data_IF_183464609929
#
_entry.id   IF_183464609929
#
_cell.length_a   1.000
_cell.length_b   1.000
_cell.length_c   1.000
_cell.angle_alpha   90.00
_cell.angle_beta   90.00
_cell.angle_gamma   90.00
#
_symmetry.space_group_name_H-M   'P 1'
#
loop_
_entity.id
_entity.type
_entity.pdbx_description
1 polymer ?
#
# COMPACT_ATOMS: atom_id res chain seq x y z
N UNK A 1 -20.34 -70.57 -52.54
CA UNK A 1 -19.37 -69.36 -51.59
C UNK A 1 -19.82 -68.76 -50.41
N UNK A 2 -19.37 -69.38 -49.62
CA UNK A 2 -20.16 -69.51 -48.04
C UNK A 2 -20.05 -67.83 -47.94
N UNK A 3 -21.11 -66.88 -47.57
CA UNK A 3 -20.99 -65.57 -47.75
C UNK A 3 -20.51 -65.14 -46.15
N UNK A 4 -20.37 -65.68 -45.28
CA UNK A 4 -19.12 -65.56 -43.72
C UNK A 4 -17.98 -65.79 -44.03
N UNK A 5 -17.15 -66.26 -45.25
CA UNK A 5 -15.84 -66.51 -45.79
C UNK A 5 -15.24 -65.07 -45.85
N UNK A 6 -16.14 -64.32 -46.80
CA UNK A 6 -16.16 -63.32 -47.65
C UNK A 6 -16.02 -62.01 -46.47
N UNK A 7 -16.85 -62.20 -45.76
CA UNK A 7 -16.81 -61.01 -44.62
C UNK A 7 -15.85 -61.34 -43.59
N UNK A 8 -14.88 -61.89 -43.49
CA UNK A 8 -14.08 -62.07 -42.58
C UNK A 8 -12.59 -61.80 -43.71
N UNK A 9 -12.62 -61.74 -44.65
CA UNK A 9 -11.29 -61.66 -45.25
C UNK A 9 -11.32 -60.22 -45.90
N UNK A 10 -12.55 -59.47 -46.22
CA UNK A 10 -12.94 -58.47 -46.35
C UNK A 10 -12.24 -57.28 -44.53
N UNK A 11 -12.70 -58.06 -44.10
CA UNK A 11 -12.24 -56.98 -42.43
C UNK A 11 -10.82 -57.04 -42.51
N UNK A 12 -10.11 -58.39 -42.79
CA UNK A 12 -8.77 -58.68 -42.61
C UNK A 12 -7.50 -57.48 -43.66
N UNK A 13 -8.19 -57.35 -45.01
CA UNK A 13 -7.69 -56.16 -46.09
C UNK A 13 -8.20 -54.95 -44.93
N UNK A 14 -9.00 -54.35 -44.23
CA UNK A 14 -9.67 -52.96 -44.16
C UNK A 14 -8.68 -53.15 -42.80
N UNK A 15 -8.22 -53.81 -41.74
CA UNK A 15 -7.26 -53.66 -40.99
C UNK A 15 -5.79 -53.41 -41.55
N UNK A 16 -5.73 -54.33 -42.25
CA UNK A 16 -4.15 -53.68 -43.04
C UNK A 16 -4.18 -52.65 -43.82
N UNK A 17 -5.44 -51.94 -44.30
CA UNK A 17 -5.29 -50.72 -45.04
C UNK A 17 -5.25 -49.61 -43.94
N UNK A 18 -5.67 -50.01 -42.58
CA UNK A 18 -5.83 -49.20 -41.32
C UNK A 18 -4.34 -48.36 -40.75
N UNK A 19 -4.04 -49.66 -40.70
CA UNK A 19 -2.33 -49.79 -40.22
C UNK A 19 -1.77 -49.02 -41.57
N UNK A 20 -1.95 -49.54 -42.78
CA UNK A 20 -0.64 -48.64 -43.63
C UNK A 20 -1.38 -47.20 -43.54
N UNK A 21 -2.48 -46.87 -43.42
CA UNK A 21 -2.94 -45.49 -43.78
C UNK A 21 -2.36 -44.70 -42.46
N UNK A 22 -2.18 -45.21 -41.06
CA UNK A 22 -1.54 -44.92 -40.01
C UNK A 22 0.23 -44.43 -39.92
N UNK A 23 0.68 -45.50 -41.00
CA UNK A 23 2.37 -44.94 -41.25
C UNK A 23 2.74 -44.70 -42.13
N UNK A 24 1.67 -44.24 -43.05
CA UNK A 24 2.07 -42.98 -43.89
C UNK A 24 1.72 -41.69 -43.31
N UNK A 25 0.45 -41.29 -42.63
CA UNK A 25 0.30 -40.08 -41.75
C UNK A 25 1.29 -39.79 -41.35
N UNK A 26 2.10 -40.79 -40.20
CA UNK A 26 3.28 -40.32 -39.66
C UNK A 26 4.05 -39.90 -39.90
N UNK A 27 4.68 -40.32 -41.47
CA UNK A 27 5.41 -40.08 -42.40
C UNK A 27 5.62 -38.24 -42.81
N UNK A 28 4.54 -37.88 -43.16
CA UNK A 28 4.36 -37.01 -43.60
C UNK A 28 3.77 -35.90 -42.77
N UNK A 29 3.76 -35.73 -40.96
CA UNK A 29 3.79 -35.15 -40.60
C UNK A 29 5.46 -34.60 -40.11
N UNK A 30 5.26 -35.20 -40.13
CA UNK A 30 7.42 -35.13 -39.86
C UNK A 30 8.16 -34.27 -40.88
N UNK A 31 7.11 -34.49 -42.15
CA UNK A 31 7.49 -33.35 -43.41
C UNK A 31 7.21 -31.68 -43.59
N UNK A 32 6.48 -31.66 -41.89
CA UNK A 32 5.60 -30.08 -42.14
C UNK A 32 6.87 -28.48 -41.72
N UNK A 33 7.59 -28.70 -42.92
CA UNK A 33 8.68 -27.60 -43.50
C UNK A 33 8.91 -26.50 -42.24
N UNK A 34 7.51 -25.89 -41.87
CA UNK A 34 8.04 -24.93 -40.48
C UNK A 34 8.69 -25.06 -38.96
N UNK A 35 8.76 -26.24 -38.88
CA UNK A 35 8.77 -27.52 -38.02
C UNK A 35 10.53 -27.50 -37.47
N UNK A 36 11.15 -27.52 -38.87
CA UNK A 36 12.83 -28.38 -39.10
C UNK A 36 13.48 -27.26 -38.73
N UNK A 37 13.15 -26.05 -38.41
CA UNK A 37 14.65 -24.99 -37.60
C UNK A 37 14.43 -24.94 -36.27
N UNK A 38 13.16 -25.00 -35.68
CA UNK A 38 12.92 -25.38 -34.19
C UNK A 38 13.41 -27.10 -33.40
N UNK A 39 13.50 -27.85 -34.79
CA UNK A 39 13.63 -29.09 -34.00
C UNK A 39 15.39 -28.73 -34.40
N UNK A 40 15.63 -28.64 -35.09
CA UNK A 40 17.23 -27.87 -35.27
C UNK A 40 17.77 -27.19 -33.89
N UNK A 41 17.15 -26.43 -33.67
CA UNK A 41 17.47 -25.24 -32.40
C UNK A 41 17.23 -26.35 -31.55
N UNK A 42 16.53 -27.02 -31.25
CA UNK A 42 16.20 -27.52 -30.01
C UNK A 42 17.42 -29.14 -29.42
N UNK A 43 17.83 -29.80 -31.05
CA UNK A 43 18.76 -30.56 -30.58
C UNK A 43 19.87 -29.84 -30.79
N UNK A 44 20.17 -28.76 -31.32
CA UNK A 44 21.66 -27.96 -31.00
C UNK A 44 21.79 -27.50 -29.35
N UNK A 45 20.93 -26.85 -29.22
CA UNK A 45 20.72 -26.72 -27.54
C UNK A 45 20.67 -28.64 -26.51
N UNK A 46 20.53 -29.30 -26.87
CA UNK A 46 20.93 -30.90 -26.82
C UNK A 46 21.82 -31.15 -26.26
N UNK A 47 22.58 -31.20 -27.69
CA UNK A 47 24.10 -31.33 -28.08
C UNK A 47 25.20 -30.82 -27.19
N UNK A 48 24.43 -28.95 -27.36
CA UNK A 48 24.99 -28.28 -26.30
C UNK A 48 25.10 -28.88 -25.06
N UNK A 49 23.95 -29.39 -24.28
CA UNK A 49 23.26 -29.55 -23.22
C UNK A 49 24.68 -30.21 -22.89
N UNK A 50 24.81 -31.38 -23.22
CA UNK A 50 25.70 -32.97 -23.03
C UNK A 50 27.16 -32.27 -23.23
N UNK A 51 27.34 -31.19 -23.98
CA UNK A 51 29.42 -30.87 -23.79
C UNK A 51 29.11 -30.19 -22.61
N UNK A 52 28.22 -29.74 -22.00
CA UNK A 52 28.44 -29.05 -20.74
C UNK A 52 28.28 -30.28 -19.16
N UNK A 53 27.55 -31.40 -20.08
CA UNK A 53 27.30 -32.48 -18.73
C UNK A 53 28.67 -32.58 -17.62
N UNK A 54 29.85 -32.99 -17.70
CA UNK A 54 30.41 -32.64 -16.80
C UNK A 54 30.79 -31.52 -15.80
N UNK A 55 30.75 -30.58 -16.19
CA UNK A 55 30.47 -29.07 -15.49
C UNK A 55 28.78 -29.12 -14.90
N UNK A 56 28.09 -29.77 -15.35
CA UNK A 56 26.71 -29.81 -15.04
C UNK A 56 26.38 -29.12 -13.42
N UNK A 57 26.84 -30.18 -12.53
CA UNK A 57 26.73 -29.92 -10.82
C UNK A 57 27.38 -28.26 -10.60
N UNK A 58 28.06 -27.72 -11.67
CA UNK A 58 28.55 -25.81 -10.62
C UNK A 58 28.05 -25.36 -11.81
N UNK A 59 26.99 -25.77 -12.95
CA UNK A 59 26.68 -25.11 -13.52
C UNK A 59 25.50 -24.60 -13.54
N UNK A 60 24.51 -25.75 -13.29
CA UNK A 60 23.04 -25.79 -12.71
C UNK A 60 23.07 -24.42 -11.57
N UNK A 61 23.96 -24.09 -10.97
CA UNK A 61 23.55 -23.52 -9.61
C UNK A 61 23.87 -22.18 -10.25
N UNK A 62 24.63 -21.81 -11.02
CA UNK A 62 25.24 -20.36 -11.64
C UNK A 62 23.98 -20.31 -12.48
N UNK A 63 23.76 -21.21 -13.00
CA UNK A 63 22.45 -21.11 -14.23
C UNK A 63 21.28 -20.44 -13.69
N UNK A 64 20.83 -21.32 -12.09
CA UNK A 64 19.47 -21.23 -11.49
C UNK A 64 20.06 -19.44 -10.85
N UNK A 65 20.58 -18.90 -10.38
CA UNK A 65 21.10 -17.90 -9.75
C UNK A 65 20.93 -16.93 -10.94
N UNK A 66 22.01 -16.72 -12.17
CA UNK A 66 21.33 -15.79 -13.00
C UNK A 66 20.60 -15.32 -13.21
N UNK A 67 19.44 -16.38 -14.02
CA UNK A 67 18.00 -16.87 -14.40
C UNK A 67 17.50 -15.96 -12.82
N UNK A 68 17.39 -16.29 -11.08
CA UNK A 68 16.66 -15.52 -10.41
C UNK A 68 16.70 -14.38 -10.49
N UNK A 69 17.63 -14.03 -10.75
CA UNK A 69 18.58 -12.24 -10.30
C UNK A 69 17.57 -11.95 -11.17
N UNK A 70 17.09 -11.41 -12.45
CA UNK A 70 16.73 -10.77 -13.11
C UNK A 70 14.69 -10.77 -13.27
N UNK A 71 14.65 -12.18 -12.82
CA UNK A 71 12.91 -12.35 -12.30
C UNK A 71 12.52 -11.78 -11.53
N UNK A 72 13.41 -12.05 -10.15
CA UNK A 72 13.67 -11.31 -8.63
C UNK A 72 13.65 -9.75 -8.84
N UNK A 73 14.45 -9.17 -9.80
CA UNK A 73 14.28 -7.65 -9.92
C UNK A 73 13.29 -6.86 -10.55
N UNK A 74 12.68 -8.00 -11.62
CA UNK A 74 11.30 -7.37 -12.61
C UNK A 74 10.11 -7.88 -11.62
N UNK A 75 9.78 -9.03 -10.47
CA UNK A 75 8.83 -8.96 -10.09
C UNK A 75 8.95 -7.83 -8.86
N UNK A 76 10.28 -7.45 -8.17
CA UNK A 76 10.48 -6.54 -7.22
C UNK A 76 10.50 -4.84 -8.30
N UNK A 77 10.23 -4.60 -8.98
CA UNK A 77 10.18 -3.31 -9.86
C UNK A 77 8.92 -3.29 -10.46
N UNK A 78 8.65 -4.31 -10.36
CA UNK A 78 6.91 -4.81 -11.06
C UNK A 78 5.81 -4.43 -9.44
N UNK A 79 6.32 -5.15 -8.47
CA UNK A 79 5.59 -5.08 -6.99
C UNK A 79 5.58 -3.18 -7.06
N UNK A 80 6.76 -2.80 -7.00
CA UNK A 80 6.86 -1.55 -6.40
C UNK A 80 5.89 -0.52 -7.30
N UNK A 81 6.14 -1.02 -8.95
CA UNK A 81 5.21 0.05 -9.91
C UNK A 81 3.84 0.17 -9.29
N UNK A 82 3.51 -1.04 -9.16
CA UNK A 82 2.11 -1.45 -8.69
C UNK A 82 1.18 -0.76 -7.39
N UNK A 83 2.21 -0.57 -6.61
CA UNK A 83 1.77 0.00 -5.17
C UNK A 83 1.85 1.28 -5.31
N UNK A 84 3.39 2.33 -6.01
CA UNK A 84 3.11 3.46 -6.71
C UNK A 84 1.88 3.93 -7.11
N UNK A 85 1.16 2.99 -7.75
CA UNK A 85 -0.04 2.89 -9.13
C UNK A 85 -1.20 3.02 -8.10
N UNK A 86 -1.45 2.29 -6.82
CA UNK A 86 -2.27 2.24 -5.98
C UNK A 86 -2.14 3.12 -5.03
N UNK A 87 -1.27 4.34 -4.65
CA UNK A 87 -1.07 5.06 -3.64
C UNK A 87 -2.26 6.19 -3.91
N UNK A 88 -2.98 6.70 -3.18
CA UNK A 88 -3.98 7.74 -3.13
C UNK A 88 -3.97 8.04 -4.67
N UNK A 89 -5.06 8.04 -5.22
CA UNK A 89 -5.36 8.44 -6.35
C UNK A 89 -6.36 9.87 -5.95
N UNK A 90 -5.31 11.24 -6.07
CA UNK A 90 -6.03 12.57 -5.82
C UNK A 90 -6.90 12.69 -7.20
N UNK A 91 -8.38 12.84 -7.16
CA UNK A 91 -8.98 13.61 -8.52
C UNK A 91 -9.28 15.25 -8.24
N UNK A 92 -8.87 15.57 -9.46
CA UNK A 92 -8.83 17.12 -9.67
C UNK A 92 -10.29 17.42 -10.73
N UNK A 93 -11.26 18.42 -10.42
CA UNK A 93 -11.81 18.92 -11.06
C UNK A 93 -12.02 20.39 -11.22
N UNK A 94 -11.69 21.07 -12.61
CA UNK A 94 -11.44 22.41 -12.94
C UNK A 94 -13.40 23.18 -12.61
N UNK A 95 -12.94 24.46 -12.10
CA UNK A 95 -14.24 25.15 -11.78
C UNK A 95 -14.56 26.31 -12.79
N UNK A 96 -15.43 26.26 -13.31
CA UNK A 96 -16.12 27.32 -14.31
C UNK A 96 -17.03 28.71 -13.46
N UNK A 97 -16.58 29.16 -12.73
CA UNK A 97 -17.49 30.20 -12.31
C UNK A 97 -17.81 31.15 -13.02
N UNK A 98 -19.59 31.27 -12.39
CA UNK A 98 -20.00 31.87 -13.52
C UNK A 98 -20.54 33.41 -12.79
N UNK A 99 -20.39 34.80 -12.55
CA UNK A 99 -20.46 36.04 -12.34
C UNK A 99 -22.07 36.58 -12.97
N UNK A 100 -22.49 37.36 -12.16
CA UNK A 100 -23.47 38.43 -12.28
C UNK A 100 -24.59 37.54 -12.47
N UNK A 101 -25.06 36.37 -12.16
CA UNK A 101 -26.54 35.62 -12.26
C UNK A 101 -27.16 35.75 -10.83
N UNK A 102 -26.02 35.34 -9.56
CA UNK A 102 -26.27 35.22 -8.45
C UNK A 102 -25.41 36.40 -7.68
N UNK A 103 -25.95 36.44 -6.48
CA UNK A 103 -25.57 37.75 -5.91
C UNK A 103 -23.84 37.19 -5.16
N UNK A 104 -23.60 36.04 -5.36
CA UNK A 104 -21.86 35.73 -5.21
C UNK A 104 -21.84 34.81 -6.21
N UNK A 105 -20.26 34.72 -6.81
CA UNK A 105 -19.83 34.00 -8.00
C UNK A 105 -20.09 32.34 -7.69
N UNK A 106 -20.32 31.72 -8.06
CA UNK A 106 -20.79 29.64 -8.44
C UNK A 106 -20.70 29.04 -8.96
N UNK A 107 -19.57 28.00 -9.10
CA UNK A 107 -20.00 27.19 -10.10
C UNK A 107 -20.56 25.86 -9.50
N UNK A 108 -21.01 25.43 -10.43
CA UNK A 108 -21.50 23.69 -10.30
C UNK A 108 -21.14 22.68 -11.23
N UNK A 109 -20.53 21.52 -11.15
CA UNK A 109 -19.49 20.79 -11.43
C UNK A 109 -20.19 19.17 -11.04
N UNK A 110 -19.87 18.51 -11.87
CA UNK A 110 -19.94 16.98 -11.49
C UNK A 110 -18.56 16.59 -11.29
N UNK A 111 -18.25 15.96 -9.83
CA UNK A 111 -17.73 14.87 -9.55
C UNK A 111 -17.07 13.66 -10.33
N UNK A 112 -15.82 13.55 -10.35
CA UNK A 112 -15.25 12.02 -11.07
C UNK A 112 -16.09 11.19 -10.13
N UNK A 113 -16.12 9.68 -10.48
CA UNK A 113 -16.39 9.21 -10.01
C UNK A 113 -16.14 8.69 -8.54
N UNK A 114 -16.45 8.10 -7.41
CA UNK A 114 -15.68 8.88 -6.15
C UNK A 114 -16.30 7.16 -5.12
N UNK A 115 -15.21 6.84 -4.75
CA UNK A 115 -15.74 5.63 -4.46
C UNK A 115 -16.85 5.82 -2.74
N UNK A 116 -17.90 4.94 -2.47
CA UNK A 116 -19.17 5.72 -1.72
C UNK A 116 -18.31 5.38 -0.65
N UNK A 117 -17.59 4.07 -0.16
CA UNK A 117 -16.86 4.24 1.36
C UNK A 117 -15.96 4.94 1.39
N UNK A 118 -15.17 5.34 0.56
CA UNK A 118 -13.58 5.71 0.79
C UNK A 118 -13.95 7.63 1.64
N UNK A 119 -13.39 7.82 2.73
CA UNK A 119 -13.31 8.88 3.05
C UNK A 119 -12.02 9.72 2.40
N UNK A 120 -12.61 10.82 1.84
CA UNK A 120 -11.43 12.29 1.18
C UNK A 120 -11.60 13.26 2.03
N UNK A 121 -10.41 14.24 1.87
CA UNK A 121 -10.20 15.53 2.26
C UNK A 121 -10.29 16.23 1.09
N UNK A 122 -11.57 16.98 0.90
CA UNK A 122 -11.37 17.88 -0.27
C UNK A 122 -11.25 19.39 0.15
N UNK A 123 -10.03 19.53 -0.94
CA UNK A 123 -10.42 21.50 -1.01
C UNK A 123 -10.01 21.72 -2.01
N UNK A 124 -10.88 23.08 -1.60
CA UNK A 124 -10.66 24.03 -3.10
C UNK A 124 -9.47 24.76 -3.20
N UNK A 125 -9.01 24.87 -4.40
CA UNK A 125 -7.86 25.46 -4.98
C UNK A 125 -8.32 26.28 -5.62
N UNK A 126 -8.31 28.00 -5.37
CA UNK A 126 -8.11 29.32 -6.41
C UNK A 126 -6.91 30.00 -6.76
N UNK A 127 -6.93 29.96 -7.89
CA UNK A 127 -6.10 30.91 -8.36
C UNK A 127 -6.69 32.67 -8.55
N UNK A 128 -6.07 33.28 -7.80
CA UNK A 128 -6.68 34.74 -7.71
C UNK A 128 -5.53 35.68 -8.16
N UNK A 129 -6.16 36.57 -8.84
CA UNK A 129 -5.56 38.07 -9.80
C UNK A 129 -5.24 38.82 -8.17
N UNK A 130 -3.60 39.04 -8.04
CA UNK A 130 -3.01 40.12 -7.13
C UNK A 130 -3.67 41.72 -7.54
N UNK A 131 -5.07 41.51 -7.56
CA UNK A 131 -5.93 42.76 -7.82
C UNK A 131 -6.21 43.32 -6.67
N UNK A 132 -5.87 44.94 -6.01
CA UNK A 132 -6.10 45.69 -5.13
C UNK A 132 -7.69 45.43 -4.73
N UNK A 133 -8.84 45.11 -5.59
CA UNK A 133 -9.85 44.84 -5.22
C UNK A 133 -10.05 43.69 -4.61
N UNK A 134 -9.26 42.47 -4.93
CA UNK A 134 -9.57 41.11 -4.00
C UNK A 134 -8.70 41.70 -3.02
N UNK A 135 -7.44 42.25 -2.60
CA UNK A 135 -7.53 42.81 -1.49
C UNK A 135 -8.12 43.95 -0.37
N UNK A 136 -8.99 44.36 -1.05
CA UNK A 136 -9.93 44.82 -0.35
C UNK A 136 -11.40 44.20 0.13
N UNK A 137 -11.46 42.91 -0.34
CA UNK A 137 -12.87 42.33 -0.47
C UNK A 137 -12.34 41.80 1.21
N UNK A 138 -11.33 41.43 1.55
CA UNK A 138 -10.91 40.98 2.68
C UNK A 138 -11.35 39.56 2.95
N UNK A 139 -12.19 39.25 4.32
CA UNK A 139 -12.66 37.73 4.81
C UNK A 139 -14.08 37.68 3.57
N UNK A 140 -13.69 36.57 3.12
CA UNK A 140 -14.75 36.12 2.31
C UNK A 140 -15.10 34.53 2.97
N UNK A 141 -16.46 34.22 2.49
CA UNK A 141 -17.20 32.54 2.51
C UNK A 141 -16.46 32.11 1.46
N UNK A 142 -15.94 30.55 1.41
CA UNK A 142 -16.16 29.86 0.61
C UNK A 142 -17.25 28.69 1.19
N UNK A 143 -18.61 28.48 -0.11
CA UNK A 143 -19.22 27.67 0.38
C UNK A 143 -19.07 26.06 -0.40
N UNK A 144 -19.22 25.22 0.19
CA UNK A 144 -19.14 23.99 -0.85
C UNK A 144 -20.41 23.02 -0.45
N UNK A 145 -21.07 22.95 -1.31
CA UNK A 145 -22.28 22.36 -1.37
C UNK A 145 -22.57 21.07 -2.25
N UNK A 146 -21.92 19.51 -1.58
CA UNK A 146 -22.57 18.07 -2.26
C UNK A 146 -23.44 18.15 -2.80
N UNK A 147 -24.29 17.70 -3.72
CA UNK A 147 -25.60 17.43 -3.93
C UNK A 147 -25.32 15.53 -4.74
N UNK A 148 -26.17 14.87 -4.65
CA UNK A 148 -27.02 13.48 -5.12
C UNK A 148 -27.19 14.23 -6.76
N UNK A 149 -26.91 13.79 -7.66
CA UNK A 149 -27.88 13.51 -9.19
C UNK A 149 -29.30 13.83 -9.03
N UNK A 150 -29.88 13.21 -7.82
CA UNK A 150 -31.73 13.82 -7.01
C UNK A 150 -31.73 14.61 -6.97
N UNK A 151 -30.49 16.13 -6.42
CA UNK A 151 -30.72 16.89 -5.88
C UNK A 151 -30.91 17.20 -4.29
N UNK A 152 -30.76 16.10 -4.09
CA UNK A 152 -30.82 16.03 -2.15
C UNK A 152 -28.81 16.07 -1.74
N UNK A 153 -29.28 17.30 -1.03
CA UNK A 153 -28.06 17.57 -0.53
C UNK A 153 -27.18 16.73 0.39
N UNK A 154 -26.15 16.29 0.15
CA UNK A 154 -25.30 15.07 1.04
C UNK A 154 -24.67 15.91 2.01
N UNK A 155 -23.95 17.26 1.87
CA UNK A 155 -22.84 17.76 3.06
C UNK A 155 -23.25 19.64 2.35
N UNK A 156 -23.27 20.07 3.16
CA UNK A 156 -23.09 21.97 3.12
C UNK A 156 -21.77 22.49 4.25
N UNK A 157 -20.53 22.92 3.12
CA UNK A 157 -19.20 23.35 4.34
C UNK A 157 -19.19 24.37 3.78
N UNK A 158 -18.89 25.66 5.37
CA UNK A 158 -18.29 26.50 4.77
C UNK A 158 -17.46 27.05 5.38
N UNK A 159 -16.18 27.95 4.66
CA UNK A 159 -14.71 28.04 4.90
C UNK A 159 -14.77 29.68 5.22
N UNK A 160 -14.40 30.23 5.81
CA UNK A 160 -14.08 31.88 5.63
C UNK A 160 -12.20 31.77 5.12
N UNK A 161 -12.08 32.81 4.26
CA UNK A 161 -11.23 32.78 3.61
C UNK A 161 -10.24 34.10 3.34
N UNK A 162 -9.53 34.99 3.40
CA UNK A 162 -8.59 35.82 3.11
C UNK A 162 -7.42 35.91 2.22
N UNK A 163 -7.85 36.93 0.91
CA UNK A 163 -6.68 36.99 -0.23
C UNK A 163 -5.43 38.40 0.38
N UNK A 164 -4.38 37.86 0.83
CA UNK A 164 -3.08 38.63 1.43
C UNK A 164 -2.67 39.25 -0.16
N UNK A 165 -1.96 40.82 -0.10
CA UNK A 165 -1.32 40.42 -0.80
C UNK A 165 0.09 39.93 -0.87
N UNK A 166 1.08 39.04 -1.73
CA UNK A 166 2.37 38.84 -2.02
C UNK A 166 2.99 39.37 -1.03
N UNK A 167 3.74 38.98 -0.52
CA UNK A 167 4.49 39.73 0.59
C UNK A 167 6.10 40.01 -0.83
N UNK A 168 6.08 41.21 -1.09
CA UNK A 168 7.24 41.59 -2.07
C UNK A 168 8.49 41.43 -1.61
N UNK A 169 9.19 40.20 -1.84
CA UNK A 169 10.34 39.76 -1.97
C UNK A 169 10.81 40.38 -2.67
N UNK A 170 12.09 41.61 -2.41
CA UNK A 170 13.07 42.25 -2.83
C UNK A 170 13.84 41.16 -4.07
N UNK A 171 13.84 40.32 -3.99
CA UNK A 171 13.74 39.44 -5.55
C UNK A 171 12.48 39.12 -6.62
N UNK A 172 11.86 39.37 -5.85
CA UNK A 172 10.12 39.15 -7.35
C UNK A 172 10.04 40.00 -8.18
N UNK A 173 11.12 41.07 -8.22
CA UNK A 173 11.05 41.76 -9.53
C UNK A 173 11.76 41.12 -10.52
N UNK A 174 12.98 40.17 -10.27
CA UNK A 174 14.12 39.36 -10.67
C UNK A 174 13.25 38.44 -11.69
N UNK A 175 11.97 37.88 -10.94
CA UNK A 175 11.51 36.34 -11.75
C UNK A 175 10.03 37.21 -11.79
N UNK A 176 9.72 37.30 -13.01
CA UNK A 176 8.44 37.69 -13.59
C UNK A 176 7.05 36.54 -13.08
N UNK A 177 7.00 36.85 -11.49
CA UNK A 177 5.99 36.01 -11.19
C UNK A 177 4.72 36.36 -12.20
N UNK A 178 3.50 36.06 -12.23
CA UNK A 178 2.66 36.07 -12.97
C UNK A 178 1.75 36.85 -11.68
N UNK A 179 0.86 37.80 -11.63
CA UNK A 179 0.51 38.77 -10.42
C UNK A 179 -0.82 37.90 -9.63
N UNK A 180 -0.63 36.36 -9.41
CA UNK A 180 -1.62 35.92 -9.10
C UNK A 180 -1.02 35.40 -7.88
N UNK A 181 -2.17 34.95 -6.84
CA UNK A 181 -2.13 34.43 -5.65
C UNK A 181 -3.07 33.13 -5.05
N UNK A 182 -2.13 31.80 -5.06
CA UNK A 182 -2.81 30.64 -4.46
C UNK A 182 -3.64 30.27 -3.51
N UNK A 183 -5.23 30.46 -3.32
CA UNK A 183 -6.01 30.03 -2.07
C UNK A 183 -6.40 28.73 -2.15
N UNK A 184 -5.60 28.19 -0.82
CA UNK A 184 -6.35 26.93 -0.75
C UNK A 184 -7.11 26.20 0.65
N UNK A 185 -7.96 25.68 0.40
CA UNK A 185 -9.16 26.01 1.64
C UNK A 185 -9.67 24.48 1.65
N UNK A 186 -9.47 23.89 2.98
CA UNK A 186 -10.00 22.23 2.91
C UNK A 186 -11.11 22.86 3.41
N UNK A 187 -12.23 22.11 3.05
CA UNK A 187 -13.61 22.30 3.15
C UNK A 187 -13.82 21.25 4.23
N UNK A 188 -13.29 20.14 3.96
CA UNK A 188 -14.20 18.76 4.55
C UNK A 188 -13.47 17.87 4.45
N UNK A 189 -12.63 17.55 5.55
CA UNK A 189 -11.56 16.27 6.24
C UNK A 189 -12.59 14.94 6.23
N UNK A 190 -11.95 13.66 6.11
CA UNK A 190 -12.50 12.65 6.27
C UNK A 190 -13.89 12.33 6.00
N UNK A 191 -14.55 12.90 4.93
CA UNK A 191 -15.56 12.73 4.58
C UNK A 191 -15.57 11.60 3.47
N UNK A 192 -16.99 11.17 4.06
CA UNK A 192 -17.55 9.77 3.42
C UNK A 192 -18.39 10.22 2.69
N UNK A 193 -18.63 10.17 1.26
CA UNK A 193 -19.62 10.84 0.19
C UNK A 193 -20.77 10.08 0.44
N UNK A 194 -20.81 8.66 0.68
CA UNK A 194 -21.97 7.89 0.30
C UNK A 194 -22.11 7.41 -0.79
N UNK A 195 -22.63 8.32 -1.66
CA UNK A 195 -22.95 7.98 -3.54
C UNK A 195 -21.62 8.04 -4.49
N UNK A 196 -21.30 7.38 -5.22
CA UNK A 196 -20.37 7.35 -6.25
C UNK A 196 -20.35 8.57 -7.38
N UNK A 197 -21.27 9.12 -7.52
CA UNK A 197 -21.71 10.93 -8.03
C UNK A 197 -22.12 11.07 -7.33
N UNK A 198 -21.43 12.65 -7.52
CA UNK A 198 -21.55 13.58 -6.69
C UNK A 198 -21.88 14.83 -7.54
N UNK A 199 -22.31 15.88 -7.13
CA UNK A 199 -22.88 17.31 -8.07
C UNK A 199 -22.19 18.50 -6.71
N UNK A 200 -21.13 18.86 -7.28
CA UNK A 200 -20.20 19.90 -6.31
C UNK A 200 -21.09 21.60 -6.89
N UNK A 201 -21.81 22.15 -5.70
CA UNK A 201 -21.31 23.39 -5.58
C UNK A 201 -20.86 24.53 -5.04
N UNK A 202 -20.24 25.10 -5.50
CA UNK A 202 -19.39 25.96 -4.95
C UNK A 202 -19.68 27.58 -4.91
N UNK A 203 -20.04 28.32 -4.02
CA UNK A 203 -20.17 29.28 -3.92
C UNK A 203 -18.84 30.11 -3.62
N UNK A 204 -18.71 31.13 -3.66
CA UNK A 204 -17.50 32.27 -3.21
C UNK A 204 -17.88 33.60 -3.25
N UNK A 205 -17.74 34.09 -1.78
CA UNK A 205 -17.90 35.44 -1.75
C UNK A 205 -18.25 35.95 -0.35
N UNK A 206 -18.58 36.77 -0.59
CA UNK A 206 -19.50 37.77 0.70
C UNK A 206 -21.14 37.71 0.80
N UNK A 207 -22.25 36.74 1.35
CA UNK A 207 -23.42 36.75 1.69
C UNK A 207 -24.01 37.96 2.11
N UNK A 208 -23.59 38.61 3.06
CA UNK A 208 -23.96 39.26 4.10
C UNK A 208 -24.58 40.41 2.86
N UNK A 209 -25.42 41.70 3.28
CA UNK A 209 -25.95 42.03 2.72
C UNK A 209 -25.30 43.53 3.07
N UNK A 210 -23.91 43.55 3.65
CA UNK A 210 -23.43 44.77 3.47
C UNK A 210 -22.84 45.40 2.19
N UNK A 211 -23.98 46.43 2.10
CA UNK A 211 -23.54 47.33 0.66
C UNK A 211 -22.08 47.81 0.60
N UNK A 212 -21.16 47.60 0.20
CA UNK A 212 -19.72 47.91 -0.46
C UNK A 212 -18.98 49.28 0.56
N UNK A 213 -18.72 48.42 1.53
CA UNK A 213 -17.61 49.88 1.53
C UNK A 213 -16.96 50.39 0.78
N UNK A 214 -17.07 50.80 -0.25
CA UNK A 214 -17.03 51.66 -1.34
C UNK A 214 -17.26 51.70 -3.08
N UNK A 215 -16.91 51.87 -3.83
CA UNK A 215 -17.15 52.28 -5.77
C UNK A 215 -17.73 50.48 -6.11
N UNK A 216 -18.55 50.41 -5.00
CA UNK A 216 -18.93 48.44 -5.58
C UNK A 216 -17.97 47.66 -5.83
N UNK A 217 -16.49 48.29 -5.61
CA UNK A 217 -15.77 47.04 -5.88
C UNK A 217 -15.75 46.25 -4.02
N UNK A 218 -15.70 44.91 -3.93
CA UNK A 218 -16.10 44.32 -2.90
C UNK A 218 -17.01 43.39 -2.40
N UNK A 219 -17.81 42.55 -3.16
CA UNK A 219 -18.60 41.98 -2.81
C UNK A 219 -18.26 40.32 -3.55
N UNK A 220 -17.74 40.62 -4.71
CA UNK A 220 -17.54 39.15 -5.26
C UNK A 220 -16.22 39.02 -5.27
N UNK A 221 -15.44 37.90 -5.18
CA UNK A 221 -13.84 37.59 -5.28
C UNK A 221 -13.66 37.17 -7.06
N UNK A 222 -13.04 37.85 -7.59
CA UNK A 222 -12.01 37.82 -9.09
C UNK A 222 -11.36 36.71 -8.80
N UNK A 223 -12.04 35.44 -9.72
CA UNK A 223 -11.13 34.29 -9.51
C UNK A 223 -10.43 34.16 -10.96
N UNK A 224 -9.33 33.89 -10.99
CA UNK A 224 -8.67 33.04 -12.76
C UNK A 224 -9.47 31.82 -12.98
N UNK A 225 -9.10 31.37 -12.09
CA UNK A 225 -9.29 29.62 -12.02
C UNK A 225 -9.35 29.27 -11.03
N UNK A 226 -10.47 27.97 -10.96
CA UNK A 226 -10.50 27.06 -9.33
C UNK A 226 -10.52 25.94 -10.18
N UNK A 227 -9.87 25.04 -8.61
CA UNK A 227 -9.97 23.59 -9.29
C UNK A 227 -10.59 22.66 -7.43
N UNK A 228 -11.24 22.05 -7.55
CA UNK A 228 -11.55 21.42 -6.58
C UNK A 228 -10.66 20.03 -6.62
N UNK A 229 -10.14 19.84 -5.14
CA UNK A 229 -9.52 18.09 -4.98
C UNK A 229 -10.11 17.36 -3.96
N UNK A 230 -9.77 16.15 -4.68
CA UNK A 230 -10.51 15.39 -3.58
C UNK A 230 -9.66 14.29 -3.34
N UNK A 231 -8.44 14.17 -1.85
CA UNK A 231 -7.67 13.35 -1.41
C UNK A 231 -8.01 12.18 -0.97
N UNK A 232 -7.80 10.68 -1.48
CA UNK A 232 -8.24 9.64 -0.48
C UNK A 232 -7.53 9.69 0.91
N UNK A 233 -8.15 9.57 1.86
CA UNK A 233 -7.55 9.83 3.16
C UNK A 233 -8.00 7.87 3.46
N UNK A 234 -6.37 7.43 3.26
CA UNK A 234 -6.14 5.50 3.84
C UNK A 234 -6.19 6.01 5.30
N UNK A 235 -7.03 5.07 6.07
CA UNK A 235 -6.59 4.99 7.38
C UNK A 235 -5.79 3.46 7.96
N UNK A 236 -5.49 3.35 8.90
CA UNK A 236 -4.68 2.04 9.08
C UNK A 236 -3.50 2.01 8.41
N UNK A 237 -3.28 0.95 8.17
CA UNK A 237 -1.72 0.32 7.67
C UNK A 237 -1.69 1.09 6.24
N UNK A 238 -3.20 0.95 5.63
CA UNK A 238 -3.03 1.80 4.17
C UNK A 238 -2.59 3.05 3.77
N UNK A 239 -3.35 3.69 4.79
CA UNK A 239 -2.54 5.36 5.25
C UNK A 239 -0.93 5.61 5.70
N UNK A 240 -0.43 4.15 6.53
CA UNK A 240 0.72 4.49 6.40
C UNK A 240 2.01 4.15 5.71
N UNK A 241 1.47 3.16 4.60
CA UNK A 241 1.97 2.74 3.34
C UNK A 241 1.62 3.94 2.27
N UNK A 242 0.54 4.65 2.45
CA UNK A 242 0.42 5.89 1.33
C UNK A 242 1.35 6.97 1.73
N UNK A 243 1.49 7.34 3.20
CA UNK A 243 1.91 8.34 3.87
C UNK A 243 3.89 8.33 3.52
N UNK A 244 4.22 6.69 3.51
CA UNK A 244 5.75 6.58 3.36
C UNK A 244 5.96 5.70 2.37
N UNK A 245 5.68 5.90 1.23
CA UNK A 245 6.05 4.71 -0.26
C UNK A 245 7.29 4.41 -0.29
N UNK A 246 8.36 5.26 0.19
CA UNK A 246 9.63 4.67 0.19
C UNK A 246 10.34 3.99 1.08
N UNK A 247 9.80 4.26 2.44
CA UNK A 247 9.91 3.25 3.68
C UNK A 247 9.83 2.16 3.55
N UNK A 248 8.30 2.51 3.10
CA UNK A 248 7.81 0.61 2.86
C UNK A 248 8.20 0.09 1.99
N UNK A 249 8.41 0.37 0.69
CA UNK A 249 9.32 0.24 -0.25
C UNK A 249 10.38 -0.86 -0.19
N UNK A 250 11.24 0.21 0.85
CA UNK A 250 12.85 -0.08 1.89
C UNK A 250 12.64 -1.39 2.12
N UNK A 251 11.52 -1.14 3.12
CA UNK A 251 11.04 -2.64 4.42
C UNK A 251 11.44 -3.68 3.55
N UNK A 252 10.15 -3.52 2.56
CA UNK A 252 9.40 -4.83 1.81
C UNK A 252 10.78 -5.10 0.92
N UNK A 253 11.69 -4.81 0.47
CA UNK A 253 12.84 -4.96 -0.59
C UNK A 253 13.77 -5.73 0.27
N UNK A 254 14.39 -5.45 1.60
CA UNK A 254 14.80 -5.27 2.48
C UNK A 254 14.66 -7.15 3.00
N UNK A 255 13.28 -7.39 3.39
CA UNK A 255 12.68 -8.35 3.79
C UNK A 255 12.51 -9.53 2.66
N UNK A 256 12.17 -8.85 1.43
CA UNK A 256 12.25 -10.15 0.07
C UNK A 256 13.55 -10.74 -0.57
N UNK A 257 14.58 -9.68 -0.24
CA UNK A 257 16.11 -10.04 -0.57
C UNK A 257 16.38 -10.77 1.03
N UNK A 258 16.24 -10.57 2.39
CA UNK A 258 16.49 -11.66 3.38
C UNK A 258 16.08 -13.10 3.19
N UNK A 259 14.60 -12.96 2.17
CA UNK A 259 14.07 -14.53 1.99
C UNK A 259 14.63 -14.96 0.63
N UNK A 260 14.47 -14.14 -0.23
CA UNK A 260 15.75 -14.91 -1.33
C UNK A 260 17.07 -15.34 -0.79
N UNK A 261 17.62 -14.73 -0.02
CA UNK A 261 19.07 -15.08 0.80
C UNK A 261 18.98 -16.38 1.21
N UNK A 262 17.67 -16.86 2.37
CA UNK A 262 17.58 -17.58 2.90
C UNK A 262 17.36 -19.25 2.18
N UNK A 263 16.41 -18.99 1.50
CA UNK A 263 16.62 -19.87 0.22
C UNK A 263 17.55 -20.17 -1.12
N UNK A 264 18.44 -19.37 -1.59
CA UNK A 264 20.10 -19.26 -1.59
C UNK A 264 20.51 -20.02 -0.91
N UNK A 265 21.26 -20.01 0.66
CA UNK A 265 21.72 -20.68 1.36
C UNK A 265 20.91 -22.02 1.22
N UNK A 266 19.47 -22.14 1.36
CA UNK A 266 19.31 -23.56 1.58
C UNK A 266 19.28 -24.45 0.32
N UNK A 267 19.37 -23.47 -0.84
CA UNK A 267 19.58 -24.22 -2.36
C UNK A 267 21.03 -24.56 -2.25
N UNK A 268 21.83 -24.14 -1.49
CA UNK A 268 23.25 -24.05 -1.93
C UNK A 268 23.89 -25.30 -1.03
N UNK A 269 22.91 -25.45 -0.13
CA UNK A 269 23.79 -26.06 1.47
C UNK A 269 23.88 -27.69 1.14
N UNK A 270 23.09 -28.20 0.06
CA UNK A 270 23.37 -29.70 -0.35
C UNK A 270 24.66 -29.52 -1.07
N UNK A 271 24.88 -28.57 -1.86
CA UNK A 271 25.72 -28.80 -2.87
C UNK A 271 27.67 -28.81 -2.19
N UNK A 272 27.23 -27.57 -0.81
CA UNK A 272 28.73 -27.55 -0.11
C UNK A 272 28.46 -29.12 1.21
N UNK A 273 27.67 -29.81 1.15
CA UNK A 273 27.66 -31.11 2.12
C UNK A 273 28.26 -32.07 1.10
N UNK A 274 28.02 -32.16 -0.73
CA UNK A 274 27.96 -33.31 -1.35
C UNK A 274 29.90 -33.06 -1.60
N UNK A 275 30.55 -31.91 -1.34
CA UNK A 275 32.25 -32.07 -0.95
C UNK A 275 33.29 -32.43 0.05
N UNK A 276 32.20 -32.37 1.13
CA UNK A 276 32.78 -33.29 2.05
C UNK A 276 32.36 -34.86 1.59
N UNK A 277 33.38 -35.41 1.20
CA UNK A 277 33.70 -36.95 1.02
C UNK A 277 33.65 -37.57 2.73
N UNK A 278 32.66 -38.47 2.14
CA UNK A 278 31.89 -38.89 3.68
C UNK A 278 33.46 -39.13 4.56
N UNK A 279 33.65 -38.49 5.95
CA UNK A 279 35.02 -39.35 6.18
C UNK A 279 34.59 -40.86 6.17
N UNK A 280 35.25 -41.57 5.72
CA UNK A 280 35.01 -42.87 5.85
C UNK A 280 35.88 -43.29 7.17
N UNK A 281 35.30 -43.69 7.97
CA UNK A 281 35.80 -43.82 9.14
C UNK A 281 37.01 -44.66 9.11
N UNK A 282 38.42 -44.37 9.25
CA UNK A 282 39.27 -45.31 8.75
C UNK A 282 39.35 -46.39 9.09
N UNK A 283 38.78 -47.65 8.50
CA UNK A 283 38.71 -48.62 9.25
C UNK A 283 39.90 -49.04 9.46
N UNK A 284 39.98 -48.95 10.68
CA UNK A 284 41.17 -49.12 11.75
C UNK A 284 41.83 -50.68 11.13
N UNK A 285 42.69 -50.41 9.84
CA UNK A 285 43.38 -51.92 9.34
C UNK A 285 43.79 -52.54 10.92
N UNK A 286 42.83 -54.30 10.48
CA UNK A 286 42.79 -55.06 11.31
C UNK A 286 44.29 -55.13 11.72
N UNK A 287 44.54 -54.35 12.77
CA UNK A 287 45.93 -54.60 13.77
C UNK A 287 46.46 -56.01 13.87
N UNK A 288 47.52 -56.37 12.98
CA UNK A 288 47.93 -57.95 13.01
C UNK A 288 48.30 -58.52 14.20
N UNK A 289 47.52 -59.26 14.15
CA UNK A 289 47.86 -60.25 15.61
C UNK A 289 48.66 -60.87 15.69
N UNK A 290 50.13 -60.88 16.68
CA UNK A 290 50.68 -61.60 16.38
C UNK A 290 51.12 -62.90 16.92
N UNK A 291 51.66 -63.32 16.67
CA UNK A 291 51.82 -65.02 16.64
C UNK A 291 52.11 -65.61 17.39
N UNK A 292 51.26 -66.22 18.07
CA UNK A 292 51.19 -66.93 19.25
C UNK A 292 52.75 -67.60 19.61
N UNK A 293 53.36 -67.03 20.44
CA UNK A 293 54.74 -68.34 21.10
C UNK A 293 55.20 -68.24 22.79
N UNK A 294 54.98 -69.49 22.85
CA UNK A 294 54.98 -69.97 24.70
C UNK A 294 55.63 -69.67 25.35
N UNK A 295 55.19 -68.99 26.68
CA UNK A 295 55.57 -69.43 27.84
C UNK A 295 56.75 -69.72 28.23
N UNK A 296 58.04 -69.45 29.01
CA UNK A 296 58.82 -69.99 29.93
C UNK A 296 59.29 -68.95 31.04
N UNK A 297 58.81 -68.78 31.89
CA UNK A 297 59.58 -69.05 33.78
C UNK A 297 60.42 -67.78 33.87
N UNK A 298 60.41 -66.79 34.86
CA UNK A 298 60.51 -66.93 36.34
C UNK A 298 61.73 -65.98 36.65
N UNK A 299 62.14 -65.69 37.64
CA UNK A 299 61.98 -64.42 38.21
C UNK A 299 62.64 -63.56 38.81
N UNK A 300 62.97 -61.97 39.40
CA UNK A 300 63.12 -61.83 40.71
C UNK A 300 63.08 -60.45 40.28
N UNK A 301 62.42 -59.45 41.22
CA UNK A 301 62.82 -58.81 42.66
C UNK A 301 63.77 -58.03 42.30
N UNK A 302 63.67 -56.24 42.59
CA UNK A 302 63.95 -55.68 43.60
C UNK A 302 62.74 -54.44 43.48
N UNK A 303 62.43 -54.30 44.72
CA UNK A 303 62.16 -52.70 45.35
C UNK A 303 62.87 -51.40 44.99
N UNK A 304 61.25 -50.46 44.53
CA UNK A 304 61.57 -49.63 45.45
C UNK A 304 60.19 -48.43 45.48
N UNK A 305 59.57 -48.34 46.69
CA UNK A 305 58.82 -47.11 47.27
C UNK A 305 57.89 -46.33 46.95
N UNK A 306 56.61 -46.21 47.22
CA UNK A 306 56.49 -45.33 48.41
C UNK A 306 55.98 -43.44 47.27
N UNK A 307 54.70 -43.29 47.02
CA UNK A 307 53.59 -43.12 48.56
C UNK A 307 52.41 -42.57 47.71
N UNK A 308 51.22 -43.06 48.25
CA UNK A 308 50.22 -42.34 48.88
C UNK A 308 48.98 -41.85 48.11
N UNK A 309 48.10 -42.44 47.68
CA UNK A 309 46.58 -42.21 48.63
C UNK A 309 46.26 -40.95 48.15
N UNK A 310 45.09 -40.46 47.91
CA UNK A 310 43.83 -41.28 48.33
C UNK A 310 42.66 -40.46 47.63
N UNK A 311 41.24 -41.07 47.50
CA UNK A 311 40.09 -40.31 47.65
C UNK A 311 39.50 -39.51 46.88
N UNK A 312 38.97 -39.84 46.18
CA UNK A 312 37.29 -38.78 46.21
C UNK A 312 36.69 -38.23 47.13
N UNK A 313 35.91 -37.18 47.03
CA UNK A 313 34.66 -37.65 46.84
C UNK A 313 34.07 -36.15 45.88
N UNK A 314 32.64 -36.33 45.48
CA UNK A 314 31.84 -35.94 45.29
C UNK A 314 30.70 -34.86 46.60
N UNK A 315 30.38 -33.60 45.96
CA UNK A 315 29.56 -33.55 46.88
C UNK A 315 28.54 -32.04 46.10
N UNK A 316 27.25 -32.11 46.49
CA UNK A 316 26.70 -30.75 46.18
C UNK A 316 26.42 -29.79 47.16
N UNK A 317 25.56 -28.95 47.04
CA UNK A 317 24.26 -28.52 47.67
C UNK A 317 25.00 -26.21 47.44
N UNK A 318 24.22 -25.56 47.68
CA UNK A 318 22.83 -25.07 47.68
C UNK A 318 22.80 -23.44 48.47
N UNK A 319 21.92 -22.99 47.60
CA UNK A 319 21.50 -21.37 47.89
C UNK A 319 22.76 -20.56 49.22
N UNK A 320 22.37 -19.02 48.75
CA UNK A 320 22.28 -18.44 49.83
C UNK A 320 22.51 -16.97 48.00
N UNK A 321 21.73 -15.91 47.92
CA UNK A 321 20.88 -15.23 49.46
C UNK A 321 21.32 -13.83 49.87
N UNK A 322 21.21 -12.85 49.29
CA UNK A 322 21.72 -11.18 49.52
C UNK A 322 21.64 -10.12 48.21
N UNK A 323 20.64 -9.16 48.07
CA UNK A 323 20.29 -8.31 49.14
C UNK A 323 21.52 -7.05 49.01
N UNK A 324 21.08 -5.93 48.09
CA UNK A 324 21.81 -4.64 48.90
C UNK A 324 22.05 -4.09 47.26
N UNK A 325 21.15 -2.95 46.71
CA UNK A 325 20.24 -2.00 47.31
C UNK A 325 21.36 -0.62 46.29
N UNK A 326 20.70 0.08 45.65
CA UNK A 326 20.48 1.68 45.77
C UNK A 326 21.76 2.28 45.18
N UNK A 327 21.33 3.29 44.07
CA UNK A 327 21.40 4.46 43.88
C UNK A 327 21.35 4.93 42.79
N UNK A 328 20.58 5.96 42.07
CA UNK A 328 19.35 7.58 42.80
C UNK A 328 18.87 7.64 40.92
N UNK A 329 17.84 8.47 41.83
CA UNK A 329 17.11 9.13 40.40
C UNK A 329 17.35 10.36 40.05
N UNK A 330 17.17 11.31 38.87
CA UNK A 330 16.50 12.56 38.45
C UNK A 330 15.46 12.73 38.26
N UNK A 331 14.46 13.35 38.97
CA UNK A 331 14.20 14.37 39.21
C UNK A 331 14.49 15.78 38.07
N UNK A 332 13.07 16.35 38.01
CA UNK A 332 12.90 16.90 37.61
C UNK A 332 10.97 16.97 36.73
N UNK A 333 10.45 17.13 37.92
CA UNK A 333 9.71 18.22 38.17
C UNK A 333 9.62 19.38 36.75
N UNK A 334 8.09 19.06 36.51
CA UNK A 334 7.23 20.29 36.06
C UNK A 334 5.48 20.08 36.41
N UNK A 335 5.10 20.95 37.67
CA UNK A 335 3.62 21.25 37.56
C UNK A 335 2.71 20.04 37.27
N UNK A 336 2.01 19.66 38.30
CA UNK A 336 0.81 19.62 38.78
C UNK A 336 -0.08 20.79 38.67
N UNK A 337 -1.51 20.51 37.72
CA UNK A 337 -2.96 21.41 37.25
C UNK A 337 -3.80 20.35 37.84
N UNK A 338 -4.09 20.76 38.93
CA UNK A 338 -5.09 19.91 39.33
C UNK A 338 -6.56 20.16 38.75
N UNK A 339 -7.40 20.03 38.23
CA UNK A 339 -9.14 20.28 37.89
C UNK A 339 -9.55 19.48 36.84
N UNK A 340 -10.79 19.16 37.71
CA UNK A 340 -11.95 18.38 37.08
C UNK A 340 -12.09 17.48 36.01
N UNK A 341 -11.87 16.36 36.15
CA UNK A 341 -12.74 15.46 35.47
C UNK A 341 -14.06 15.20 35.82
N UNK A 342 -14.94 15.76 35.12
CA UNK A 342 -16.63 15.02 35.17
C UNK A 342 -17.14 14.13 34.43
N UNK A 343 -16.99 12.94 34.54
CA UNK A 343 -18.63 12.35 33.98
C UNK A 343 -18.96 12.69 32.38
N UNK A 344 -18.40 11.72 31.58
CA UNK A 344 -18.90 11.51 30.08
C UNK A 344 -18.95 10.00 29.90
N UNK A 345 -19.04 8.98 30.32
CA UNK A 345 -18.86 7.89 30.01
C UNK A 345 -20.82 6.95 30.29
N UNK A 346 -21.43 7.60 30.50
CA UNK A 346 -22.49 7.18 31.09
C UNK A 346 -23.78 8.01 29.72
N UNK A 347 -23.71 7.41 28.33
CA UNK A 347 -24.58 8.11 27.56
C UNK A 347 -24.23 7.48 26.25
N UNK A 348 -23.87 5.52 26.71
CA UNK A 348 -23.51 5.02 24.85
C UNK A 348 -24.79 3.78 25.85
N UNK A 349 -25.25 3.59 26.43
CA UNK A 349 -26.36 2.20 26.98
C UNK A 349 -27.81 2.66 27.11
N UNK A 350 -28.21 3.55 26.34
CA UNK A 350 -29.91 3.88 26.41
C UNK A 350 -30.51 4.53 24.99
N UNK A 351 -30.10 3.88 23.83
CA UNK A 351 -30.79 3.90 22.52
C UNK A 351 -31.40 2.21 22.10
N UNK A 352 -32.08 1.58 22.93
CA UNK A 352 -32.96 0.51 22.42
C UNK A 352 -34.34 0.21 23.49
N UNK A 353 -35.49 1.43 22.79
CA UNK A 353 -36.35 0.64 23.78
C UNK A 353 -37.30 1.65 23.14
N UNK A 354 -38.05 1.05 21.64
CA UNK A 354 -39.66 1.94 21.00
C UNK A 354 -40.87 1.23 22.39
N UNK A 355 -41.37 2.57 22.43
CA UNK A 355 -42.54 2.58 22.71
C UNK A 355 -43.52 2.91 21.36
N UNK A 356 -44.30 2.94 20.86
CA UNK A 356 -45.62 2.72 19.89
C UNK A 356 -46.51 3.66 21.17
N UNK A 357 -46.38 5.46 20.98
CA UNK A 357 -47.36 5.67 21.25
C UNK A 357 -48.04 6.79 20.95
N UNK A 358 -49.17 6.89 20.09
CA UNK A 358 -50.45 8.24 19.47
C UNK A 358 -50.38 9.00 20.93
N UNK A 359 -50.17 10.27 20.17
CA UNK A 359 -50.59 11.50 21.56
C UNK A 359 -49.90 12.84 20.38
N UNK A 360 -50.78 13.97 20.34
CA UNK A 360 -51.52 14.83 20.11
C UNK A 360 -50.41 15.97 19.17
N UNK A 361 -50.23 16.45 18.20
CA UNK A 361 -49.68 17.61 17.65
C UNK A 361 -49.99 18.63 18.74
N UNK A 362 -48.68 19.42 18.51
CA UNK A 362 -48.80 20.54 19.13
C UNK A 362 -49.05 21.82 17.81
N UNK A 363 -49.60 22.49 18.04
CA UNK A 363 -50.14 23.78 17.30
C UNK A 363 -49.39 24.58 16.67
N UNK A 364 -49.45 25.48 15.40
CA UNK A 364 -48.45 26.38 14.76
C UNK A 364 -48.22 27.64 15.44
N UNK A 365 -46.60 27.43 15.69
CA UNK A 365 -46.19 29.04 16.41
C UNK A 365 -46.40 30.02 15.50
N UNK A 366 -47.32 30.97 15.89
CA UNK A 366 -47.74 32.69 15.41
C UNK A 366 -47.09 33.26 15.29
N UNK A 367 -45.92 33.42 14.16
CA UNK A 367 -45.24 34.20 13.55
C UNK A 367 -45.81 35.62 13.86
N UNK A 368 -45.43 36.65 14.78
CA UNK A 368 -45.32 38.39 14.84
C UNK A 368 -45.16 38.41 13.78
N UNK A 369 -45.97 38.88 12.52
CA UNK A 369 -45.60 40.25 12.04
C UNK A 369 -45.72 41.34 12.12
N UNK A 370 -44.54 41.58 12.22
CA UNK A 370 -43.70 42.71 12.43
C UNK A 370 -44.80 43.86 10.87
N UNK A 371 -45.75 45.21 11.05
CA UNK A 371 -46.55 45.80 10.56
C UNK A 371 -44.86 46.83 10.00
N UNK A 372 -45.18 46.80 8.36
CA UNK A 372 -44.20 47.50 8.19
C UNK A 372 -45.07 48.85 7.80
N UNK A 373 -44.36 50.17 7.96
CA UNK A 373 -45.18 51.62 7.76
C UNK A 373 -45.28 51.38 6.06
N UNK A 374 -46.36 51.57 5.34
CA UNK A 374 -46.11 52.12 4.35
C UNK A 374 -46.38 53.89 4.72
N UNK A 375 -45.77 55.02 4.29
CA UNK A 375 -45.81 56.15 4.04
C UNK A 375 -45.06 56.82 3.26
N UNK A 376 -45.95 57.36 1.54
CA UNK A 376 -45.26 58.84 1.08
C UNK A 376 -44.49 58.01 0.44
N UNK A 377 -44.81 58.24 -1.14
CA UNK A 377 -45.34 59.13 -1.54
C UNK A 377 -44.83 60.64 -1.63
N UNK A 378 -43.59 60.76 -2.46
CA UNK A 378 -44.09 62.77 -2.87
C UNK A 378 -43.92 62.27 -4.64
N UNK A 379 -44.68 62.87 -4.90
CA UNK A 379 -45.24 63.71 -6.39
C UNK A 379 -45.04 65.44 -6.12
N UNK A 380 -43.82 65.79 -6.60
CA UNK A 380 -43.75 66.95 -7.53
C UNK A 380 -42.74 67.29 -8.18
#
# INVERSE_FOLDING_TARGET
>A
MDPLAKADMDQEEQEQLREKVAEDTRGILNYFWPFHPMQLAIDLLWALGRLFRPLAPHLIPLAVFSAALPLIAFLSVGSGYMVWKSVAVSWETELYLQYGESASPYAEVMLTELGPQQPYDISLHLVVPANEANFRLGNFMASLSLMTPSNGTIVDARKPAIVLPPYASPWTYLYNRPGTIDVNLQMLSDFVVGTSRALARIELGRRDQWRTLGEGHGRELAVLSGTIRGIVKHHGVRGLIARFPLIFSLVAACVFFFILFIGLVACLMPIVEWHFPPDEPRQLEPEDKPRRRKRSRRPERIEKERSTSESRPKTPVRRSGGSGSRSRPSSGSYADVKGEDADYQTLIASLDSAPTGHGPTPGPVRRRVSRQSENDQFEQ
#
